data_IF_241932935972
#
_entry.id   IF_241932935972
#
_cell.length_a   1.000
_cell.length_b   1.000
_cell.length_c   1.000
_cell.angle_alpha   90.00
_cell.angle_beta   90.00
_cell.angle_gamma   90.00
#
_symmetry.space_group_name_H-M   'P 1'
#
loop_
_entity.id
_entity.type
_entity.pdbx_description
1 polymer ?
#
# COMPACT_ATOMS: atom_id res chain seq x y z
N UNK A 1 3.69 -6.52 6.99
CA UNK A 1 2.62 -6.98 6.64
C UNK A 1 1.45 -5.93 6.74
N UNK A 2 1.29 -4.56 7.24
CA UNK A 2 0.17 -4.35 7.72
C UNK A 2 -0.37 -3.35 6.30
N UNK A 3 0.46 -3.02 5.31
CA UNK A 3 0.28 -2.07 4.10
C UNK A 3 -1.34 -2.79 3.24
N UNK A 4 -1.00 -4.03 3.73
CA UNK A 4 -2.35 -4.94 2.70
C UNK A 4 -3.36 -4.40 3.32
N UNK A 5 -3.76 -4.14 4.68
CA UNK A 5 -5.11 -3.64 5.20
C UNK A 5 -5.56 -2.61 4.90
N UNK A 6 -4.53 -1.50 4.04
CA UNK A 6 -5.46 -0.29 3.02
C UNK A 6 -6.14 -0.74 2.34
N UNK A 7 -6.08 -1.59 1.63
CA UNK A 7 -6.24 -2.31 0.29
C UNK A 7 -7.97 -3.05 0.39
N UNK A 8 -9.01 -1.97 -0.56
CA UNK A 8 -10.51 -2.44 -0.42
C UNK A 8 -11.47 -1.79 0.18
N UNK A 9 -12.56 -1.92 0.40
CA UNK A 9 -13.91 -0.82 1.09
C UNK A 9 -13.24 -0.23 2.43
N UNK A 10 -12.91 -1.40 3.49
CA UNK A 10 -12.51 -0.56 4.73
C UNK A 10 -11.33 0.07 4.54
N UNK A 11 -10.14 0.08 3.95
CA UNK A 11 -8.86 0.82 3.74
C UNK A 11 -9.20 2.36 3.26
N UNK A 12 -10.18 2.02 1.89
CA UNK A 12 -11.01 3.43 1.41
C UNK A 12 -11.29 4.42 2.07
N UNK A 13 -12.26 3.79 3.17
CA UNK A 13 -12.55 4.73 4.10
C UNK A 13 -11.66 5.13 5.33
N UNK A 14 -10.71 4.52 5.96
CA UNK A 14 -9.93 4.80 6.34
C UNK A 14 -8.75 5.96 6.07
N UNK A 15 -8.47 5.51 4.66
CA UNK A 15 -7.86 6.81 4.35
C UNK A 15 -8.49 8.14 4.21
N UNK A 16 -9.52 7.91 3.47
CA UNK A 16 -10.49 9.24 3.60
C UNK A 16 -10.84 9.56 5.03
N UNK A 17 -11.23 8.99 6.25
CA UNK A 17 -11.60 9.38 7.28
C UNK A 17 -10.08 10.18 8.11
N UNK A 18 -8.91 9.72 7.80
CA UNK A 18 -7.39 10.37 8.40
C UNK A 18 -7.20 11.71 7.05
N UNK A 19 -8.03 11.64 6.07
CA UNK A 19 -7.48 12.99 5.35
C UNK A 19 -8.54 13.91 5.61
N UNK A 20 -9.67 13.30 5.57
CA UNK A 20 -10.53 14.77 6.60
C UNK A 20 -10.69 14.85 8.27
N UNK A 21 -9.63 14.44 8.58
CA UNK A 21 -9.17 14.52 9.87
C UNK A 21 -7.79 15.49 9.77
N UNK A 22 -7.40 15.64 8.89
CA UNK A 22 -6.25 16.38 8.19
C UNK A 22 -4.79 15.52 9.23
N UNK A 23 -4.67 14.45 8.36
CA UNK A 23 -4.03 13.73 9.44
C UNK A 23 -3.15 13.26 8.09
N UNK A 24 -1.85 13.03 8.34
CA UNK A 24 -0.93 12.22 7.22
C UNK A 24 -0.70 10.95 7.34
N UNK A 25 -0.64 10.33 6.19
CA UNK A 25 -0.61 8.78 5.63
C UNK A 25 0.76 8.59 5.13
N UNK A 26 1.23 7.96 5.97
CA UNK A 26 2.62 6.86 5.42
C UNK A 26 2.28 5.55 5.49
N UNK A 27 3.14 5.04 4.50
CA UNK A 27 2.96 3.41 4.10
C UNK A 27 4.35 3.06 4.42
N UNK A 28 4.21 1.85 5.03
CA UNK A 28 5.71 0.92 5.69
C UNK A 28 5.62 -0.66 5.24
N UNK A 29 6.36 -1.12 5.15
CA UNK A 29 7.71 -0.93 4.27
C UNK A 29 7.44 -1.11 2.85
N UNK A 30 7.48 -0.49 1.90
CA UNK A 30 7.40 -0.70 0.35
C UNK A 30 8.57 -0.73 -0.51
N UNK A 31 8.89 -2.02 -0.36
CA UNK A 31 10.61 -1.96 -1.49
C UNK A 31 9.73 -2.73 -2.71
N UNK A 32 8.75 -2.85 -3.20
CA UNK A 32 8.18 -3.02 -4.63
C UNK A 32 7.62 -1.91 -5.52
N UNK A 33 7.74 -2.05 -6.58
CA UNK A 33 7.55 -0.61 -7.50
C UNK A 33 5.85 -0.36 -7.18
N UNK A 34 5.60 -1.91 -8.07
CA UNK A 34 3.52 -2.09 -7.98
C UNK A 34 3.12 -1.08 -6.83
N UNK A 35 3.13 -1.86 -5.72
CA UNK A 35 3.19 -0.78 -4.38
C UNK A 35 3.35 0.59 -3.95
N UNK A 36 4.40 0.97 -4.36
CA UNK A 36 5.15 2.53 -4.29
C UNK A 36 3.49 3.15 -5.40
N UNK A 37 3.42 2.48 -6.80
CA UNK A 37 2.99 3.38 -7.76
C UNK A 37 1.35 3.28 -6.86
N UNK A 38 0.68 2.12 -6.15
CA UNK A 38 -0.64 2.12 -5.39
C UNK A 38 -1.02 2.57 -4.35
N UNK A 39 0.66 3.06 -3.91
CA UNK A 39 0.36 4.25 -2.59
C UNK A 39 0.21 5.99 -2.82
N UNK A 40 0.85 6.02 -4.01
CA UNK A 40 0.60 7.44 -4.66
C UNK A 40 -0.89 7.59 -5.38
N UNK A 41 -1.19 6.22 -6.09
CA UNK A 41 -3.10 6.39 -6.48
C UNK A 41 -3.51 5.86 -5.55
N UNK A 42 -3.59 5.25 -3.78
CA UNK A 42 -4.51 5.57 -3.49
C UNK A 42 -4.29 6.78 -2.29
N UNK A 43 -3.37 7.84 -2.81
CA UNK A 43 -3.09 8.87 -1.99
C UNK A 43 -2.64 9.33 -0.68
N UNK A 44 -1.31 8.36 -0.26
CA UNK A 44 -0.73 8.28 0.70
C UNK A 44 0.23 9.63 0.34
N UNK A 45 0.47 10.33 1.67
CA UNK A 45 1.31 11.29 1.91
C UNK A 45 2.69 10.72 1.77
N UNK A 46 3.07 9.57 1.87
CA UNK A 46 4.59 9.08 1.80
C UNK A 46 4.56 7.75 2.12
N UNK A 47 5.59 7.17 1.56
CA UNK A 47 6.38 5.99 1.59
C UNK A 47 7.62 5.91 2.03
N UNK A 48 7.35 4.61 3.51
CA UNK A 48 8.65 4.45 3.79
C UNK A 48 9.19 3.00 3.28
N UNK A 49 10.70 3.02 2.77
CA UNK A 49 10.93 2.11 1.95
C UNK A 49 12.69 2.37 2.29
N UNK A 50 13.17 0.89 1.73
CA UNK A 50 14.96 0.50 1.89
C UNK A 50 15.17 0.99 0.76
N UNK A 51 14.60 1.31 -0.37
CA UNK A 51 15.15 1.80 -1.68
C UNK A 51 14.26 3.36 -2.32
N UNK A 52 14.74 4.59 -1.80
CA UNK A 52 14.05 4.98 -1.77
C UNK A 52 14.69 6.09 -3.05
N UNK A 53 15.71 5.65 -3.89
CA UNK A 53 15.92 5.85 -5.34
C UNK A 53 14.83 5.04 -6.32
N UNK A 54 14.57 3.92 -6.19
CA UNK A 54 13.28 3.79 -7.17
C UNK A 54 11.95 4.60 -6.77
N UNK A 55 11.53 4.96 -5.45
CA UNK A 55 10.44 5.33 -4.86
C UNK A 55 10.54 6.56 -5.83
N UNK A 56 11.67 7.29 -5.71
CA UNK A 56 12.10 8.71 -6.32
C UNK A 56 11.32 9.07 -7.81
N UNK A 57 12.02 7.69 -8.41
CA UNK A 57 11.51 7.35 -9.58
C UNK A 57 9.92 6.99 -10.53
N UNK A 58 9.87 6.83 -9.22
CA UNK A 58 8.29 5.99 -9.26
C UNK A 58 7.26 7.85 -9.17
N UNK A 59 7.61 8.59 -8.51
CA UNK A 59 7.20 9.94 -8.06
C UNK A 59 7.72 10.43 -9.73
N UNK A 60 8.40 10.58 -10.37
CA UNK A 60 8.82 11.57 -11.15
C UNK A 60 8.09 10.25 -12.47
N UNK A 61 7.74 9.51 -12.59
CA UNK A 61 7.21 9.05 -13.68
C UNK A 61 5.83 9.06 -13.51
N UNK A 62 4.75 9.22 -12.18
CA UNK A 62 3.58 9.50 -11.72
C UNK A 62 3.42 10.87 -12.34
N UNK A 63 3.84 12.02 -11.89
CA UNK A 63 4.14 13.48 -12.12
C UNK A 63 3.57 13.39 -13.68
N UNK A 64 4.39 13.18 -14.29
CA UNK A 64 4.32 13.22 -15.39
C UNK A 64 3.61 13.03 -16.72
N UNK A 65 2.82 11.88 -16.18
CA UNK A 65 1.50 11.00 -16.37
C UNK A 65 0.07 12.15 -15.70
N UNK A 66 0.55 12.61 -14.56
CA UNK A 66 -0.33 13.51 -14.34
C UNK A 66 -0.39 15.01 -15.07
N UNK A 67 0.46 15.51 -14.95
CA UNK A 67 0.66 16.63 -15.74
C UNK A 67 0.72 16.34 -17.59
N UNK A 68 0.39 15.14 -18.55
CA UNK A 68 0.11 14.88 -19.46
C UNK A 68 -1.28 14.32 -19.64
N UNK A 69 -1.71 14.43 -18.64
CA UNK A 69 -3.50 13.65 -18.79
C UNK A 69 -3.80 15.21 -18.73
N UNK A 70 -3.64 16.44 -17.83
CA UNK A 70 -4.01 17.82 -17.39
C UNK A 70 -3.81 18.57 -18.77
N UNK A 71 -2.46 18.27 -19.42
CA UNK A 71 -1.90 18.70 -20.99
C UNK A 71 -3.64 18.63 -21.77
N UNK A 72 -3.72 17.07 -22.06
CA UNK A 72 -4.56 16.30 -22.56
C UNK A 72 -5.87 17.13 -22.78
N UNK A 73 -6.36 17.14 -21.62
CA UNK A 73 -7.93 17.87 -20.65
C UNK A 73 -7.40 19.60 -21.53
N UNK A 74 -6.89 20.25 -21.28
CA UNK A 74 -6.21 21.00 -21.57
C UNK A 74 -5.50 21.87 -22.72
N UNK A 75 -6.23 21.31 -23.91
CA UNK A 75 -5.84 21.91 -25.25
C UNK A 75 -6.55 23.03 -25.31
N UNK A 76 -6.12 24.00 -24.79
CA UNK A 76 -6.00 26.02 -25.06
C UNK A 76 -4.79 25.92 -23.76
N UNK A 77 -3.59 26.16 -23.93
CA UNK A 77 -2.97 27.15 -23.40
C UNK A 77 -1.22 26.64 -22.97
N UNK A 78 -0.36 26.75 -23.52
CA UNK A 78 1.14 27.00 -23.13
C UNK A 78 2.18 26.34 -22.39
N UNK A 79 2.78 25.80 -22.53
CA UNK A 79 4.52 25.86 -21.98
C UNK A 79 4.50 26.25 -20.70
N UNK A 80 5.72 25.97 -20.13
CA UNK A 80 7.19 26.18 -19.72
C UNK A 80 7.39 25.53 -18.19
N UNK A 81 7.95 24.46 -17.29
CA UNK A 81 9.63 24.27 -18.03
C UNK A 81 10.33 23.96 -16.45
N UNK A 82 10.94 22.73 -16.94
CA UNK A 82 12.52 22.31 -16.17
C UNK A 82 12.23 22.49 -14.38
N UNK A 83 13.09 21.60 -13.96
CA UNK A 83 14.53 21.46 -13.22
C UNK A 83 15.01 20.21 -12.83
N UNK A 84 16.56 20.19 -13.10
CA UNK A 84 17.23 19.36 -13.00
C UNK A 84 17.74 18.72 -12.14
N UNK A 85 17.95 17.20 -11.67
CA UNK A 85 18.94 17.08 -10.30
C UNK A 85 19.81 15.35 -10.90
N UNK A 86 21.22 15.65 -11.03
CA UNK A 86 22.00 14.34 -10.49
C UNK A 86 22.21 13.28 -11.78
N UNK A 87 22.98 12.99 -12.62
CA UNK A 87 23.30 12.17 -13.53
C UNK A 87 24.20 10.96 -12.35
N UNK A 88 23.49 10.00 -11.89
CA UNK A 88 24.36 8.60 -11.79
C UNK A 88 24.80 8.05 -13.43
N UNK A 89 25.61 7.70 -13.53
CA UNK A 89 25.52 6.94 -14.33
C UNK A 89 24.39 5.50 -15.14
N UNK A 90 23.67 5.85 -15.86
CA UNK A 90 22.48 5.20 -16.34
C UNK A 90 22.56 3.65 -16.86
N UNK A 91 23.83 3.19 -17.04
CA UNK A 91 24.13 1.88 -17.07
C UNK A 91 24.56 0.82 -15.78
N UNK A 92 24.59 1.35 -14.32
CA UNK A 92 24.89 1.36 -13.34
C UNK A 92 23.45 1.11 -12.84
N UNK A 93 22.80 1.79 -13.35
CA UNK A 93 21.35 1.91 -12.61
C UNK A 93 20.55 0.90 -13.53
N UNK A 94 20.93 1.16 -14.93
CA UNK A 94 19.87 -0.23 -15.65
C UNK A 94 20.73 -1.70 -15.46
N UNK A 95 21.45 -1.93 -15.07
CA UNK A 95 22.14 -3.02 -14.62
C UNK A 95 21.29 -4.05 -13.13
N UNK A 96 21.60 -2.79 -12.21
CA UNK A 96 20.23 -3.08 -10.74
C UNK A 96 18.73 -3.36 -11.18
N UNK A 97 18.19 -2.55 -12.27
CA UNK A 97 16.84 -2.59 -12.57
C UNK A 97 16.38 -3.44 -13.18
N UNK A 98 17.45 -4.62 -14.43
CA UNK A 98 17.57 -5.43 -15.03
C UNK A 98 16.74 -7.21 -14.48
N UNK A 99 17.18 -6.61 -13.26
CA UNK A 99 17.49 -7.87 -12.20
C UNK A 99 15.68 -7.97 -11.41
N UNK A 100 15.03 -6.80 -10.82
CA UNK A 100 13.62 -6.50 -10.35
C UNK A 100 13.16 -6.17 -11.30
N UNK A 101 13.30 -5.58 -13.00
CA UNK A 101 12.18 -5.39 -13.65
C UNK A 101 12.26 -6.13 -14.90
N UNK A 102 11.37 -7.16 -14.87
CA UNK A 102 11.51 -8.27 -16.10
C UNK A 102 9.76 -8.73 -15.47
N UNK A 103 8.57 -7.92 -16.32
CA UNK A 103 7.47 -8.98 -16.52
C UNK A 103 5.98 -7.97 -16.18
N UNK A 104 5.63 -7.69 -17.29
CA UNK A 104 4.34 -6.57 -17.83
C UNK A 104 2.98 -7.44 -16.52
N UNK A 105 2.46 -6.27 -17.04
CA UNK A 105 0.98 -6.30 -16.98
C UNK A 105 -0.22 -7.34 -16.47
N UNK A 106 -0.95 -6.24 -16.16
CA UNK A 106 -1.85 -7.02 -14.95
C UNK A 106 -2.67 -8.55 -14.53
N UNK A 107 -1.62 -9.34 -14.66
CA UNK A 107 -1.67 -10.55 -13.91
C UNK A 107 -0.68 -10.37 -12.66
N UNK A 108 0.02 -9.52 -12.27
CA UNK A 108 0.95 -9.48 -10.80
C UNK A 108 -0.19 -8.63 -9.79
N UNK A 109 -0.47 -7.05 -10.17
CA UNK A 109 -1.84 -6.75 -9.67
C UNK A 109 -3.46 -7.47 -9.17
N UNK A 110 -3.39 -7.96 -10.59
CA UNK A 110 -4.60 -9.13 -9.89
C UNK A 110 -4.12 -10.17 -9.19
N UNK A 111 -2.95 -10.61 -9.25
CA UNK A 111 -2.69 -11.53 -7.85
C UNK A 111 -2.21 -11.07 -6.31
N UNK A 112 -2.07 -9.05 -6.74
CA UNK A 112 -2.02 -8.83 -5.35
C UNK A 112 -3.54 -8.65 -5.17
N UNK A 113 -4.62 -7.87 -5.50
CA UNK A 113 -5.84 -8.20 -5.26
C UNK A 113 -6.69 -9.45 -4.73
N UNK A 114 -5.70 -10.67 -6.06
CA UNK A 114 -6.70 -12.35 -5.16
C UNK A 114 -6.06 -12.32 -3.41
N UNK A 115 -4.58 -12.06 -3.65
CA UNK A 115 -4.17 -12.72 -2.43
C UNK A 115 -4.96 -11.97 -0.74
N UNK A 116 -5.42 -10.55 -1.25
CA UNK A 116 -5.50 -9.49 -0.29
C UNK A 116 -7.01 -10.03 0.04
N UNK A 117 -8.02 -10.30 -1.44
CA UNK A 117 -9.18 -10.56 -1.28
C UNK A 117 -8.85 -12.63 -0.22
N UNK A 118 -8.41 -13.13 -0.60
CA UNK A 118 -8.01 -14.56 0.01
C UNK A 118 -8.16 -14.04 1.25
N UNK A 119 -7.26 -13.21 2.02
CA UNK A 119 -7.16 -12.62 3.26
C UNK A 119 -8.47 -12.60 3.58
N UNK A 120 -8.99 -11.33 3.45
CA UNK A 120 -10.35 -10.83 3.59
C UNK A 120 -11.69 -11.72 3.98
N UNK A 121 -11.64 -12.77 2.70
CA UNK A 121 -12.42 -13.55 2.66
C UNK A 121 -11.80 -14.65 4.28
N UNK A 122 -10.98 -14.99 3.98
CA UNK A 122 -11.10 -15.73 5.58
C UNK A 122 -10.96 -15.07 6.56
N UNK A 123 -10.40 -14.04 6.99
CA UNK A 123 -10.72 -13.32 7.77
C UNK A 123 -12.27 -13.05 8.29
N UNK A 124 -13.55 -13.18 7.48
CA UNK A 124 -14.34 -12.88 7.01
C UNK A 124 -15.50 -14.24 7.58
N UNK A 125 -14.62 -14.87 7.22
CA UNK A 125 -15.46 -16.38 7.37
C UNK A 125 -14.95 -16.83 8.67
N UNK A 126 -13.48 -16.80 9.37
CA UNK A 126 -13.21 -17.51 10.10
C UNK A 126 -13.30 -16.76 12.04
N UNK A 127 -13.70 -15.14 11.39
CA UNK A 127 -14.36 -14.46 12.85
C UNK A 127 -15.63 -14.86 12.94
N UNK A 128 -17.18 -14.92 12.17
CA UNK A 128 -18.41 -15.76 12.54
C UNK A 128 -18.18 -17.31 13.37
N UNK A 129 -17.27 -18.03 12.87
CA UNK A 129 -16.68 -18.97 13.05
C UNK A 129 -16.00 -19.30 14.04
N UNK A 130 -15.30 -18.66 14.89
CA UNK A 130 -14.29 -18.18 15.96
C UNK A 130 -15.41 -17.73 17.10
N UNK A 131 -16.45 -16.81 16.75
CA UNK A 131 -17.24 -16.54 17.52
C UNK A 131 -18.15 -17.48 18.05
N UNK A 132 -18.65 -18.26 16.95
CA UNK A 132 -19.81 -19.78 17.11
C UNK A 132 -19.53 -20.75 18.27
N UNK A 133 -17.93 -20.57 17.70
CA UNK A 133 -17.31 -21.96 18.72
C UNK A 133 -16.79 -21.43 20.25
N UNK A 134 -16.36 -20.11 19.93
CA UNK A 134 -16.16 -19.70 21.78
C UNK A 134 -17.89 -19.46 22.30
N UNK A 135 -18.87 -19.01 21.68
CA UNK A 135 -19.91 -19.22 22.15
C UNK A 135 -20.61 -20.61 22.57
N UNK A 136 -20.17 -21.88 21.48
CA UNK A 136 -20.27 -23.12 22.29
C UNK A 136 -19.68 -23.61 22.76
N UNK A 137 -18.41 -22.97 23.40
CA UNK A 137 -17.92 -23.49 24.57
C UNK A 137 -16.66 -24.18 24.44
N UNK A 138 -16.12 -24.50 23.33
CA UNK A 138 -14.60 -25.47 23.40
C UNK A 138 -13.27 -24.70 23.46
N UNK A 139 -13.70 -23.62 23.78
CA UNK A 139 -12.35 -23.22 24.93
C UNK A 139 -12.53 -23.33 26.90
N UNK A 140 -11.71 -24.60 27.02
CA UNK A 140 -11.84 -24.44 28.45
C UNK A 140 -11.80 -23.30 29.44
N UNK A 141 -12.53 -23.22 30.14
CA UNK A 141 -12.49 -21.80 31.50
C UNK A 141 -10.87 -21.71 31.73
N UNK A 142 -10.35 -20.47 31.03
CA UNK A 142 -8.94 -19.89 31.60
C UNK A 142 -8.78 -19.79 33.14
N UNK A 143 -7.80 -20.43 33.98
CA UNK A 143 -7.60 -20.79 34.43
C UNK A 143 -8.06 -19.49 36.11
N UNK A 144 -9.08 -19.91 36.63
CA UNK A 144 -9.87 -19.33 37.65
C UNK A 144 -9.31 -18.51 38.09
N UNK A 145 -8.88 -17.16 38.12
CA UNK A 145 -8.68 -16.41 39.53
C UNK A 145 -8.79 -16.44 40.48
N UNK A 146 -9.20 -17.39 40.96
CA UNK A 146 -9.59 -18.12 42.56
C UNK A 146 -8.22 -18.36 43.40
N UNK A 147 -7.50 -16.93 43.81
CA UNK A 147 -7.20 -16.75 45.09
C UNK A 147 -6.97 -15.66 45.40
N UNK A 148 -8.38 -15.12 46.04
CA UNK A 148 -8.18 -13.88 47.04
C UNK A 148 -7.15 -14.03 48.23
N UNK A 149 -6.81 -12.71 48.07
CA UNK A 149 -5.85 -13.02 49.68
C UNK A 149 -6.35 -13.77 50.45
N UNK A 150 -4.75 -14.46 50.56
CA UNK A 150 -4.76 -14.51 52.23
C UNK A 150 -3.18 -13.64 52.74
N UNK A 151 -3.54 -13.11 54.03
CA UNK A 151 -2.48 -12.01 54.71
C UNK A 151 -0.98 -12.66 54.86
#
# INVERSE_FOLDING_TARGET
MFQKSLVGPAGKLFIRDVRKAGRRLFVWTVNDEEWMEWSIRAGADGVITDDPELFLEVCRRWEGRETAAAAAGHRSGSVVGDVAAGEESDDTKAARRAGRVRDGTWRRTLRLYLEIVGVQVLVAVFTPVLMLVARFGVVAPGPSTTKALRL
#
